data_IF_692351411208
#
_entry.id   IF_692351411208
#
_cell.length_a   1.000
_cell.length_b   1.000
_cell.length_c   1.000
_cell.angle_alpha   90.00
_cell.angle_beta   90.00
_cell.angle_gamma   90.00
#
_symmetry.space_group_name_H-M   'P 1'
#
loop_
_entity.id
_entity.type
_entity.pdbx_description
1 polymer ?
#
# COMPACT_ATOMS: atom_id res chain seq x y z
N UNK A 1 -18.05 -1.28 -4.55
CA UNK A 1 -18.42 -0.82 -3.68
C UNK A 1 -17.43 -0.58 -2.41
N UNK A 2 -16.10 -0.79 -2.73
CA UNK A 2 -14.77 0.26 -2.56
C UNK A 2 -14.85 1.56 -2.08
N UNK A 3 -15.04 2.05 -3.86
CA UNK A 3 -14.90 3.50 -4.27
C UNK A 3 -16.25 4.32 -3.35
N UNK A 4 -17.19 3.86 -2.56
CA UNK A 4 -18.04 4.74 -1.79
C UNK A 4 -17.06 5.31 -0.44
N UNK A 5 -16.39 4.48 0.09
CA UNK A 5 -15.38 4.23 0.53
C UNK A 5 -14.66 5.84 1.01
N UNK A 6 -14.04 6.03 -0.49
CA UNK A 6 -13.17 7.17 -0.91
C UNK A 6 -13.46 8.19 -0.45
N UNK A 7 -15.01 8.44 -0.32
CA UNK A 7 -15.78 9.92 0.02
C UNK A 7 -15.55 10.26 1.19
N UNK A 8 -14.69 9.59 2.23
CA UNK A 8 -14.43 9.58 3.81
C UNK A 8 -12.75 9.67 3.67
N UNK A 9 -12.05 9.66 2.72
CA UNK A 9 -10.71 9.56 2.77
C UNK A 9 -10.27 11.00 2.75
N UNK A 10 -9.04 11.11 3.15
CA UNK A 10 -8.87 12.77 3.51
C UNK A 10 -7.53 12.70 2.47
N UNK A 11 -7.82 13.76 1.28
CA UNK A 11 -7.13 14.25 0.19
C UNK A 11 -5.82 14.19 0.37
N UNK A 12 -5.54 15.41 1.19
CA UNK A 12 -4.14 15.49 1.41
C UNK A 12 -3.54 14.58 2.15
N UNK A 13 -3.80 13.63 2.80
CA UNK A 13 -3.38 12.86 4.03
C UNK A 13 -2.87 11.50 2.73
N UNK A 14 -3.74 11.38 1.95
CA UNK A 14 -3.79 10.15 1.00
C UNK A 14 -2.35 10.36 0.01
N UNK A 15 -2.26 11.82 -0.53
CA UNK A 15 -0.99 12.44 -1.25
C UNK A 15 0.04 12.52 -0.46
N UNK A 16 0.21 12.86 0.92
CA UNK A 16 1.71 12.39 1.19
C UNK A 16 2.12 10.96 1.69
N UNK A 17 1.13 9.99 2.01
CA UNK A 17 1.26 8.46 1.62
C UNK A 17 1.54 8.32 0.73
N UNK A 18 1.20 8.36 -0.58
CA UNK A 18 1.78 8.52 -2.33
C UNK A 18 3.05 9.35 -2.20
N UNK A 19 3.35 10.24 -1.89
CA UNK A 19 4.78 10.61 -2.10
C UNK A 19 5.76 9.75 -0.85
N UNK A 20 5.37 9.46 0.19
CA UNK A 20 6.23 8.53 1.01
C UNK A 20 6.59 7.22 -0.09
N UNK A 21 5.52 6.86 -0.29
CA UNK A 21 5.64 5.69 -1.01
C UNK A 21 6.54 5.24 -2.56
N UNK A 22 6.42 6.89 -3.40
CA UNK A 22 7.11 6.59 -4.39
C UNK A 22 8.28 6.96 -4.29
N UNK A 23 9.10 7.60 -2.68
CA UNK A 23 10.23 8.00 -2.54
C UNK A 23 10.72 6.41 -2.41
N UNK A 24 9.86 5.86 -1.37
CA UNK A 24 10.04 3.72 -0.84
C UNK A 24 10.41 3.09 -2.50
N UNK A 25 9.71 3.37 -2.93
CA UNK A 25 9.96 2.72 -4.72
C UNK A 25 10.84 2.69 -5.35
N UNK A 26 11.17 4.57 -5.49
CA UNK A 26 12.44 5.05 -6.29
C UNK A 26 13.84 4.41 -5.40
N UNK A 27 14.08 4.20 -4.01
CA UNK A 27 15.29 3.91 -3.49
C UNK A 27 15.32 2.50 -3.90
N UNK A 28 13.95 1.42 -4.00
CA UNK A 28 13.93 0.15 -3.61
C UNK A 28 14.49 -0.16 -5.78
N UNK A 29 14.17 0.70 -5.96
CA UNK A 29 14.62 0.29 -7.87
C UNK A 29 16.59 0.50 -7.99
N UNK A 30 16.75 1.04 -6.97
CA UNK A 30 17.99 1.70 -6.75
C UNK A 30 19.08 0.21 -6.47
N UNK A 31 18.89 -0.38 -5.77
CA UNK A 31 19.11 -1.90 -4.79
C UNK A 31 19.64 -1.95 -6.19
N UNK A 32 19.07 -2.92 -7.26
CA UNK A 32 19.81 -3.88 -8.83
C UNK A 32 20.90 -3.28 -8.95
N UNK A 33 20.73 -1.76 -9.53
CA UNK A 33 22.26 -1.06 -10.29
C UNK A 33 23.01 -0.78 -9.51
N UNK A 34 23.11 -0.59 -7.56
CA UNK A 34 24.16 -0.82 -7.44
C UNK A 34 23.96 -2.26 -6.73
N UNK A 35 23.74 -3.58 -6.47
CA UNK A 35 23.96 -4.92 -6.70
C UNK A 35 25.02 -5.01 -7.88
N UNK A 36 24.42 -4.62 -9.11
CA UNK A 36 25.64 -5.03 -9.96
C UNK A 36 26.65 -4.59 -10.07
N UNK A 37 27.06 -2.97 -10.15
CA UNK A 37 28.17 -2.58 -9.75
C UNK A 37 29.35 -2.77 -8.75
N UNK A 38 28.26 -3.43 -6.87
CA UNK A 38 28.96 -4.15 -6.44
C UNK A 38 30.09 -5.31 -6.93
N UNK A 39 29.08 -6.95 -7.59
CA UNK A 39 29.23 -7.39 -8.24
C UNK A 39 30.84 -7.10 -9.41
N UNK A 40 30.26 -6.27 -10.61
CA UNK A 40 31.21 -5.82 -11.19
C UNK A 40 32.53 -5.22 -10.31
N UNK A 41 32.39 -4.47 -9.29
CA UNK A 41 33.72 -4.28 -8.62
C UNK A 41 34.89 -5.54 -7.42
N UNK A 42 33.75 -6.15 -7.34
CA UNK A 42 33.95 -7.41 -6.63
C UNK A 42 35.13 -8.40 -7.62
N UNK A 43 34.27 -8.71 -9.44
CA UNK A 43 34.87 -9.49 -9.86
C UNK A 43 36.27 -8.63 -10.76
N UNK A 44 36.25 -7.06 -10.59
CA UNK A 44 37.56 -6.71 -11.16
C UNK A 44 39.02 -6.75 -10.00
N UNK A 45 38.26 -7.40 -8.70
CA UNK A 45 39.11 -7.64 -8.11
C UNK A 45 39.39 -6.09 -6.54
N UNK A 46 37.99 -5.23 -6.87
CA UNK A 46 38.48 -3.67 -6.66
C UNK A 46 37.49 -3.59 -5.20
N UNK A 47 38.60 -4.11 -4.29
CA UNK A 47 37.70 -4.38 -2.86
C UNK A 47 37.31 -3.41 -2.08
N UNK A 48 38.03 -2.09 -2.29
CA UNK A 48 37.24 -0.86 -1.71
C UNK A 48 35.99 -0.42 -2.09
N UNK A 49 35.85 -0.67 -3.78
CA UNK A 49 34.45 0.00 -4.45
C UNK A 49 33.48 -1.45 -4.22
N UNK A 50 33.93 -2.10 -4.10
CA UNK A 50 32.57 -3.43 -3.57
C UNK A 50 32.07 -3.34 -2.12
N UNK A 51 33.14 -2.91 -1.27
CA UNK A 51 32.89 -2.89 -0.31
C UNK A 51 31.52 -1.33 0.09
N UNK A 52 32.13 -0.13 -0.32
CA UNK A 52 31.49 1.28 -0.96
C UNK A 52 29.57 0.71 -0.96
N UNK A 53 30.14 0.03 -2.33
CA UNK A 53 28.40 -0.33 -3.01
C UNK A 53 27.72 -1.00 -1.86
N UNK A 54 28.12 -2.50 -0.95
CA UNK A 54 27.46 -3.06 -0.10
C UNK A 54 27.41 -2.00 0.72
N UNK A 55 27.87 -1.30 1.80
CA UNK A 55 27.41 0.00 2.66
C UNK A 55 26.41 1.14 2.27
N UNK A 56 26.68 1.02 0.54
CA UNK A 56 25.47 2.00 0.64
C UNK A 56 24.22 1.53 0.15
N UNK A 57 24.24 0.00 -0.33
CA UNK A 57 23.15 -0.54 0.01
C UNK A 57 22.59 -1.01 1.21
N UNK A 58 22.98 -1.51 2.16
CA UNK A 58 22.89 -1.45 3.29
C UNK A 58 22.19 -0.24 4.28
N UNK A 59 22.77 1.26 3.63
CA UNK A 59 22.07 2.55 4.20
C UNK A 59 20.93 2.76 3.35
N UNK A 60 20.36 2.25 2.56
CA UNK A 60 19.16 2.91 1.34
C UNK A 60 18.21 1.58 2.50
N UNK A 61 18.46 0.61 2.64
CA UNK A 61 17.58 -0.22 3.00
C UNK A 61 16.92 0.11 4.74
N UNK A 62 18.19 0.90 4.98
CA UNK A 62 17.84 1.15 6.60
C UNK A 62 17.00 2.85 6.56
N UNK A 63 17.05 3.42 5.64
CA UNK A 63 16.56 4.96 4.65
C UNK A 63 14.77 4.18 4.60
N UNK A 64 15.14 3.00 3.80
CA UNK A 64 13.42 2.50 3.11
C UNK A 64 12.69 1.94 4.43
N UNK A 65 13.45 1.62 5.59
CA UNK A 65 12.58 0.93 6.52
C UNK A 65 12.19 2.21 7.45
N UNK A 66 12.94 2.93 7.53
CA UNK A 66 12.45 4.57 8.16
C UNK A 66 11.26 4.73 7.35
N UNK A 67 10.94 5.02 5.90
CA UNK A 67 9.85 5.47 5.22
C UNK A 67 8.58 3.94 5.69
N UNK A 68 9.36 3.16 5.86
CA UNK A 68 7.82 2.51 6.19
C UNK A 68 7.32 2.50 7.30
N UNK A 69 7.95 2.77 8.63
CA UNK A 69 7.48 3.36 9.84
C UNK A 69 6.71 4.26 9.85
N UNK A 70 7.15 5.50 9.05
CA UNK A 70 6.46 6.48 8.84
C UNK A 70 5.12 6.35 8.38
N UNK A 71 4.88 5.61 7.10
CA UNK A 71 3.38 5.24 6.55
C UNK A 71 2.85 4.64 7.46
N UNK A 72 3.28 3.57 8.29
CA UNK A 72 2.57 2.96 9.44
C UNK A 72 1.80 4.25 10.25
N UNK A 73 2.41 4.98 10.49
CA UNK A 73 2.17 5.92 11.70
C UNK A 73 1.33 6.66 10.69
N UNK A 74 1.30 7.36 9.59
CA UNK A 74 0.57 8.36 9.10
C UNK A 74 -0.88 7.53 8.63
N UNK A 75 -1.09 6.00 7.96
CA UNK A 75 -2.01 5.18 8.40
C UNK A 75 -2.67 5.19 9.75
N UNK A 76 -2.37 4.88 10.60
CA UNK A 76 -2.97 5.47 12.26
C UNK A 76 -3.21 6.37 12.35
N UNK A 77 -2.89 7.83 12.12
CA UNK A 77 -3.43 8.63 12.17
C UNK A 77 -4.96 8.95 11.51
N UNK A 78 -4.81 8.67 10.21
CA UNK A 78 -6.01 8.41 9.31
C UNK A 78 -7.08 7.54 9.51
N UNK A 79 -6.50 6.99 9.89
CA UNK A 79 -8.04 5.49 10.45
C UNK A 79 -8.14 5.97 11.38
N UNK A 80 -7.77 7.35 12.33
CA UNK A 80 -8.27 7.17 13.77
C UNK A 80 -9.18 8.71 12.99
N UNK A 81 -9.00 9.45 12.20
CA UNK A 81 -9.56 10.60 11.94
C UNK A 81 -10.84 10.28 10.94
N UNK A 82 -10.79 8.88 10.09
CA UNK A 82 -12.04 8.39 9.54
C UNK A 82 -13.19 7.58 10.69
N UNK A 83 -12.58 7.27 11.64
CA UNK A 83 -13.50 7.05 13.01
C UNK A 83 -14.25 7.83 13.45
N UNK A 84 -13.66 8.68 13.65
CA UNK A 84 -13.95 9.65 14.34
C UNK A 84 -15.16 10.86 13.35
N UNK A 85 -14.84 10.60 11.64
CA UNK A 85 -16.16 11.13 10.88
C UNK A 85 -17.02 10.41 11.05
N UNK A 86 -17.14 8.82 10.76
CA UNK A 86 -17.84 7.89 10.19
C UNK A 86 -18.92 8.60 11.91
N UNK A 87 -18.18 8.35 12.96
CA UNK A 87 -18.91 8.01 14.27
C UNK A 87 -19.55 9.74 14.54
N UNK A 88 -19.23 10.47 13.84
CA UNK A 88 -19.97 11.74 13.80
C UNK A 88 -21.27 11.95 13.02
N UNK A 89 -20.67 11.50 11.93
CA UNK A 89 -22.03 11.15 11.11
C UNK A 89 -23.32 10.46 11.30
N UNK A 90 -22.66 9.65 11.93
CA UNK A 90 -23.78 8.06 12.70
C UNK A 90 -24.66 8.99 13.63
N UNK A 91 -23.68 9.21 14.37
CA UNK A 91 -24.45 10.07 15.47
C UNK A 91 -25.37 11.70 15.73
N UNK A 92 -25.22 12.02 14.18
CA UNK A 92 -26.17 13.34 13.47
C UNK A 92 -27.28 12.47 13.22
N UNK A 93 -27.22 11.43 12.69
CA UNK A 93 -28.32 10.96 11.88
C UNK A 93 -29.00 10.42 13.02
N UNK A 94 -28.24 9.78 14.21
CA UNK A 94 -29.38 9.09 14.97
C UNK A 94 -30.09 10.33 15.91
N UNK A 95 -29.63 11.29 16.43
CA UNK A 95 -29.88 12.91 16.69
C UNK A 95 -31.36 12.94 15.92
N UNK A 96 -31.78 12.56 14.72
CA UNK A 96 -32.77 12.70 13.86
C UNK A 96 -33.68 11.55 13.78
N UNK A 97 -33.43 10.59 14.41
CA UNK A 97 -33.69 9.63 14.45
C UNK A 97 -35.12 9.21 15.84
N UNK A 98 -36.34 8.96 15.06
CA UNK A 98 -37.06 9.08 16.77
C UNK A 98 -37.07 7.83 17.85
N UNK A 99 -36.08 8.30 18.55
CA UNK A 99 -36.13 7.40 20.14
C UNK A 99 -36.83 6.21 20.26
N UNK A 100 -38.50 6.79 20.68
CA UNK A 100 -39.48 6.25 20.89
C UNK A 100 -40.27 4.87 20.12
N UNK A 101 -39.57 4.90 19.06
CA UNK A 101 -40.16 3.73 18.22
C UNK A 101 -39.77 2.43 18.42
N UNK A 102 -38.19 2.49 17.92
CA UNK A 102 -37.12 1.35 17.63
C UNK A 102 -36.62 0.61 19.40
N UNK A 103 -36.67 1.06 20.78
CA UNK A 103 -36.09 0.20 21.80
C UNK A 103 -34.37 0.11 21.23
N UNK A 104 -33.53 1.16 20.95
CA UNK A 104 -32.14 1.28 20.28
C UNK A 104 -31.21 1.39 21.46
N UNK A 105 -30.77 0.22 22.01
CA UNK A 105 -29.73 0.35 23.03
C UNK A 105 -28.34 0.85 22.18
N UNK A 106 -27.93 1.84 22.84
CA UNK A 106 -26.93 3.23 22.96
C UNK A 106 -25.67 1.94 22.51
N UNK A 107 -25.45 1.06 23.59
CA UNK A 107 -24.51 -0.07 24.09
C UNK A 107 -24.06 -0.66 22.78
N UNK A 108 -25.20 -1.50 22.56
CA UNK A 108 -24.88 -2.61 21.36
C UNK A 108 -25.17 -1.92 19.95
N UNK A 109 -25.36 -0.55 19.69
CA UNK A 109 -25.22 0.34 18.36
C UNK A 109 -23.61 0.41 18.51
N UNK A 110 -23.29 1.13 19.45
CA UNK A 110 -21.68 1.97 19.50
C UNK A 110 -20.67 0.45 19.54
N UNK A 111 -20.99 -0.73 19.83
CA UNK A 111 -20.32 -2.01 19.71
C UNK A 111 -20.25 -2.31 18.22
N UNK A 112 -21.35 -2.27 17.92
CA UNK A 112 -22.21 -2.65 16.34
C UNK A 112 -20.82 -1.57 15.17
N UNK A 113 -20.78 -0.40 15.48
CA UNK A 113 -20.14 0.45 15.35
C UNK A 113 -18.49 -0.12 14.71
N UNK A 114 -18.15 -0.18 15.89
CA UNK A 114 -16.60 -0.15 16.32
C UNK A 114 -16.43 -1.83 15.87
N UNK A 115 -16.94 -2.93 15.27
CA UNK A 115 -16.63 -4.03 15.08
C UNK A 115 -16.84 -3.85 13.14
N UNK A 116 -17.77 -3.10 12.87
CA UNK A 116 -18.12 -2.82 11.45
C UNK A 116 -17.09 -1.68 10.95
N UNK A 117 -16.56 -0.56 12.04
CA UNK A 117 -15.44 0.27 11.19
C UNK A 117 -14.02 -1.15 11.28
N UNK A 118 -13.64 -1.66 12.51
CA UNK A 118 -12.49 -2.28 12.05
C UNK A 118 -12.45 -3.62 10.96
N UNK A 119 -13.38 -3.63 10.56
CA UNK A 119 -13.33 -4.79 9.15
C UNK A 119 -13.67 -3.66 8.06
N UNK A 120 -14.03 -2.41 7.83
CA UNK A 120 -14.03 -2.22 6.51
C UNK A 120 -12.94 -0.68 6.52
N UNK A 121 -12.26 -0.38 7.74
CA UNK A 121 -11.08 0.57 8.06
C UNK A 121 -9.97 0.12 6.67
N UNK A 122 -9.73 -1.42 6.94
CA UNK A 122 -8.43 -1.65 5.62
C UNK A 122 -9.17 -1.34 4.15
N UNK A 123 -10.30 -1.08 3.97
CA UNK A 123 -10.68 -1.55 2.77
C UNK A 123 -11.30 0.79 2.37
N UNK A 124 -11.15 1.36 3.58
CA UNK A 124 -11.16 2.88 3.09
C UNK A 124 -9.63 2.97 2.75
N UNK A 125 -8.15 3.19 3.00
CA UNK A 125 -7.34 3.13 2.75
C UNK A 125 -6.31 2.04 2.94
N UNK A 126 -5.69 1.27 3.29
CA UNK A 126 -4.57 0.66 3.58
C UNK A 126 -5.07 -0.98 1.93
N UNK A 127 -6.14 -1.10 1.77
CA UNK A 127 -6.47 -1.43 0.68
C UNK A 127 -6.32 -1.00 -0.80
N UNK A 128 -6.70 -0.12 -0.43
CA UNK A 128 -6.37 1.20 -1.78
C UNK A 128 -5.33 1.36 -2.39
N UNK A 129 -4.66 1.97 -1.71
CA UNK A 129 -3.18 2.37 -1.43
C UNK A 129 -2.36 1.21 -2.10
N UNK A 130 -2.48 0.02 -1.13
CA UNK A 130 -1.75 -1.10 -1.82
C UNK A 130 -2.10 -1.70 -3.37
N UNK A 131 -3.44 -2.11 -3.72
CA UNK A 131 -4.00 -1.47 -5.17
C UNK A 131 -3.26 -0.70 -5.64
N UNK A 132 -3.42 0.52 -5.65
CA UNK A 132 -2.97 1.43 -6.51
C UNK A 132 -0.94 1.32 -7.11
N UNK A 133 -0.45 0.59 -5.40
CA UNK A 133 1.04 0.69 -5.74
C UNK A 133 1.46 -0.54 -6.44
N UNK A 134 0.36 -1.99 -6.70
CA UNK A 134 1.27 -3.03 -6.87
C UNK A 134 0.66 -2.68 -8.35
N UNK A 135 -0.32 -1.92 -8.57
CA UNK A 135 -0.45 -1.60 -10.39
C UNK A 135 0.66 -0.34 -10.70
N UNK A 136 1.15 0.43 -10.29
CA UNK A 136 1.67 1.56 -10.32
C UNK A 136 3.79 0.19 -10.04
N UNK A 137 3.88 -0.62 -9.67
CA UNK A 137 5.10 -1.48 -9.52
C UNK A 137 4.86 -2.29 -10.85
N UNK A 138 3.72 -2.90 -11.10
CA UNK A 138 3.45 -4.04 -12.08
C UNK A 138 3.91 -2.82 -13.56
N UNK A 139 3.42 -1.42 -13.95
CA UNK A 139 3.36 -0.41 -14.67
C UNK A 139 5.07 -0.50 -15.05
N UNK A 140 5.64 0.03 -13.82
CA UNK A 140 6.77 0.41 -13.71
C UNK A 140 7.70 -1.25 -14.44
N UNK A 141 7.60 -2.10 -13.74
CA UNK A 141 8.02 -3.52 -14.18
C UNK A 141 7.66 -3.49 -15.71
N UNK A 142 6.81 -3.44 -16.45
CA UNK A 142 6.30 -3.74 -18.15
C UNK A 142 7.16 -2.71 -18.68
N UNK A 143 7.80 -1.60 -18.38
CA UNK A 143 8.46 -0.68 -18.82
C UNK A 143 9.91 -0.67 -18.34
N UNK A 144 10.30 -1.42 -17.44
CA UNK A 144 12.00 -1.70 -17.41
C UNK A 144 11.78 -2.99 -18.35
N UNK A 145 10.83 -4.12 -18.61
CA UNK A 145 11.49 -5.00 -18.94
C UNK A 145 10.81 -4.86 -20.72
N UNK A 146 10.09 -4.11 -20.88
CA UNK A 146 9.91 -3.45 -22.82
C UNK A 146 11.59 -3.02 -23.08
N UNK A 147 12.37 -2.14 -22.38
CA UNK A 147 13.26 -1.90 -22.77
C UNK A 147 14.78 -2.85 -22.65
N UNK A 148 14.74 -3.89 -22.08
CA UNK A 148 15.78 -5.14 -22.13
C UNK A 148 14.58 -6.09 -23.07
N UNK A 149 12.93 -6.46 -23.59
CA UNK A 149 13.16 -7.12 -24.85
C UNK A 149 11.69 -7.12 -24.56
N UNK A 150 10.93 -7.03 -26.10
CA UNK A 150 9.69 -6.77 -26.17
C UNK A 150 9.23 -8.55 -26.05
N UNK A 151 9.80 -9.63 -26.10
CA UNK A 151 9.53 -10.32 -26.38
C UNK A 151 9.39 -11.23 -24.96
N UNK A 152 10.19 -10.48 -24.13
CA UNK A 152 10.06 -11.12 -22.40
C UNK A 152 8.60 -10.44 -22.35
N UNK A 153 8.34 -8.85 -22.50
CA UNK A 153 7.38 -8.71 -22.03
C UNK A 153 5.97 -9.05 -22.28
N UNK A 154 6.10 -9.70 -23.76
CA UNK A 154 4.78 -10.89 -23.94
C UNK A 154 4.74 -11.41 -23.53
N UNK A 155 5.99 -12.35 -22.72
CA UNK A 155 5.40 -13.41 -22.29
C UNK A 155 4.90 -13.51 -20.78
N UNK A 156 5.81 -11.90 -20.26
CA UNK A 156 5.53 -11.81 -18.80
C UNK A 156 3.41 -11.03 -18.80
N UNK A 157 3.12 -10.77 -19.82
CA UNK A 157 1.84 -10.23 -19.87
C UNK A 157 0.70 -11.61 -19.88
N UNK A 158 1.27 -12.66 -20.74
CA UNK A 158 0.49 -13.61 -20.86
C UNK A 158 0.17 -14.35 -19.34
N UNK A 159 1.62 -15.18 -18.45
CA UNK A 159 1.83 -15.33 -17.78
C UNK A 159 0.75 -14.99 -16.53
N UNK A 160 0.80 -13.73 -16.24
CA UNK A 160 0.31 -13.30 -15.10
C UNK A 160 -1.00 -13.33 -15.24
N UNK A 161 -2.30 -12.85 -15.96
CA UNK A 161 -3.57 -13.10 -16.40
C UNK A 161 -3.59 -14.57 -16.12
N UNK A 162 -3.04 -16.24 -16.63
CA UNK A 162 -3.32 -17.26 -16.17
C UNK A 162 -2.90 -17.63 -14.80
N UNK A 163 -1.81 -16.93 -14.55
CA UNK A 163 -1.39 -16.89 -12.81
C UNK A 163 -2.64 -16.43 -11.50
N UNK A 164 -3.08 -15.40 -12.03
CA UNK A 164 -3.98 -14.96 -11.55
C UNK A 164 -5.73 -15.76 -11.64
N UNK A 165 -5.94 -16.29 -12.55
CA UNK A 165 -6.84 -17.41 -13.21
C UNK A 165 -6.65 -18.55 -11.85
N UNK A 166 -5.29 -18.88 -12.30
CA UNK A 166 -5.25 -20.03 -11.17
C UNK A 166 -5.82 -19.84 -9.84
N UNK A 167 -4.64 -18.78 -9.20
CA UNK A 167 -5.03 -18.54 -8.07
C UNK A 167 -6.21 -18.20 -7.65
N UNK A 168 -7.00 -17.73 -8.38
CA UNK A 168 -8.59 -17.33 -8.12
C UNK A 168 -9.87 -18.84 -7.71
N UNK A 169 -9.06 -19.69 -8.76
CA UNK A 169 -9.45 -21.03 -8.95
C UNK A 169 -9.47 -22.21 -7.83
N UNK A 170 -8.10 -22.29 -7.18
CA UNK A 170 -7.25 -22.84 -5.60
C UNK A 170 -8.11 -22.16 -4.77
N UNK A 171 -8.36 -21.05 -4.12
CA UNK A 171 -9.31 -20.22 -3.18
C UNK A 171 -10.83 -20.54 -3.11
N UNK A 172 -11.08 -20.60 -4.33
CA UNK A 172 -12.73 -21.22 -4.53
C UNK A 172 -13.38 -22.88 -4.20
N UNK A 173 -12.23 -23.66 -4.05
CA UNK A 173 -12.85 -25.38 -3.73
C UNK A 173 -12.06 -25.00 -1.78
#
# INVERSE_FOLDING_TARGET
>A
MMLKFWKYTNKKEFIKLLLIRVIVISLTLLNPLIISKAIDSAINKNIKYAIIYILSMLLISIFVHFFYVLEDYYFGINDLEAYINQFSQINNLLKVYDNKKNNLDKARMTQELGQNFEIVQPFIYRNILEIIINISKFIVTCFIVYFISKWILLAFLIIIPISAIVSYKVRSI
#
